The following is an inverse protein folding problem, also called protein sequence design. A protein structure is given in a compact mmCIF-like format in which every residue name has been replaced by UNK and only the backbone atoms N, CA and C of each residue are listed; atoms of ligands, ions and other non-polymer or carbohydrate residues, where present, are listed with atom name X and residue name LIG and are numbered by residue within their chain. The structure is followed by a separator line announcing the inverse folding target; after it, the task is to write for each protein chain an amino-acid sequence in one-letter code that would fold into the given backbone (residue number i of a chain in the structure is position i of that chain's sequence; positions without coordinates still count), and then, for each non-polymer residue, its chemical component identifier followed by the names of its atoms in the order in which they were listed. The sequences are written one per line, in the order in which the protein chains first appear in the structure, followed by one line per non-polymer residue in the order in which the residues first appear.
data_IF_702060648644
#
_entry.id   IF_702060648644
#
_cell.length_a   1.000
_cell.length_b   1.000
_cell.length_c   1.000
_cell.angle_alpha   90.00
_cell.angle_beta   90.00
_cell.angle_gamma   90.00
#
_symmetry.space_group_name_H-M   'P 1'
#
loop_
_entity.id
_entity.type
_entity.pdbx_description
1 polymer ?
#
# COMPACT_ATOMS: atom_id res chain seq x y z
N UNK A 1 14.00 7.99 1.62
CA UNK A 1 13.44 8.15 2.98
C UNK A 1 12.06 7.50 3.08
N UNK A 2 11.49 7.54 4.29
CA UNK A 2 10.17 6.95 4.51
C UNK A 2 9.10 8.05 4.62
N UNK A 3 7.84 7.62 4.73
CA UNK A 3 6.74 8.56 4.84
C UNK A 3 5.62 7.97 5.70
N UNK A 4 4.95 8.83 6.46
CA UNK A 4 3.87 8.40 7.33
C UNK A 4 2.52 8.92 6.82
N UNK A 5 1.49 8.09 6.94
CA UNK A 5 0.16 8.46 6.49
C UNK A 5 -0.83 8.51 7.65
N UNK A 6 -1.89 9.30 7.49
CA UNK A 6 -2.90 9.43 8.52
C UNK A 6 -4.21 8.78 8.09
N UNK A 7 -4.62 7.74 8.82
CA UNK A 7 -5.85 7.04 8.49
C UNK A 7 -6.84 7.03 9.64
N UNK A 8 -8.03 6.52 9.39
CA UNK A 8 -9.07 6.44 10.40
C UNK A 8 -9.95 5.22 10.21
N UNK A 9 -10.32 4.57 11.31
CA UNK A 9 -11.17 3.38 11.25
C UNK A 9 -12.35 3.59 10.32
N UNK A 10 -12.64 2.59 9.49
CA UNK A 10 -13.75 2.67 8.54
C UNK A 10 -13.51 3.79 7.53
N UNK A 11 -12.25 4.16 7.35
CA UNK A 11 -11.91 5.21 6.40
C UNK A 11 -11.00 4.71 5.29
N UNK A 12 -10.57 5.63 4.43
CA UNK A 12 -9.69 5.27 3.32
C UNK A 12 -8.36 6.01 3.41
N UNK A 13 -7.35 5.47 2.73
CA UNK A 13 -6.02 6.08 2.72
C UNK A 13 -5.23 5.58 1.52
N UNK A 14 -4.29 6.40 1.04
CA UNK A 14 -3.48 6.03 -0.11
C UNK A 14 -1.99 6.18 0.18
N UNK A 15 -1.20 5.26 -0.34
CA UNK A 15 0.24 5.28 -0.17
C UNK A 15 0.90 5.65 -1.48
N UNK A 16 1.17 6.94 -1.66
CA UNK A 16 1.78 7.44 -2.89
C UNK A 16 3.22 6.97 -3.04
N UNK A 17 3.58 6.64 -4.27
CA UNK A 17 4.93 6.18 -4.58
C UNK A 17 5.58 7.07 -5.63
N UNK A 18 6.75 7.66 -5.32
CA UNK A 18 7.46 8.53 -6.25
C UNK A 18 8.13 7.76 -7.38
N UNK A 19 7.32 7.07 -8.17
CA UNK A 19 7.83 6.28 -9.29
C UNK A 19 7.76 7.07 -10.60
N UNK A 20 8.87 7.69 -10.97
CA UNK A 20 8.93 8.48 -12.20
C UNK A 20 8.39 7.69 -13.39
N UNK A 21 8.53 6.37 -13.32
CA UNK A 21 8.06 5.50 -14.39
C UNK A 21 6.90 4.64 -13.91
N UNK A 22 5.90 4.40 -14.77
CA UNK A 22 4.73 3.59 -14.43
C UNK A 22 5.13 2.23 -13.83
N UNK A 23 4.83 2.05 -12.56
CA UNK A 23 5.16 0.80 -11.86
C UNK A 23 4.39 -0.36 -12.46
N UNK A 24 5.08 -1.23 -13.19
CA UNK A 24 4.47 -2.40 -13.81
C UNK A 24 4.39 -3.55 -12.82
N UNK A 25 5.36 -3.62 -11.92
CA UNK A 25 5.40 -4.67 -10.91
C UNK A 25 5.67 -4.08 -9.53
N UNK A 26 4.62 -4.00 -8.72
CA UNK A 26 4.74 -3.46 -7.37
C UNK A 26 4.36 -4.50 -6.32
N UNK A 27 4.95 -4.39 -5.14
CA UNK A 27 4.68 -5.34 -4.06
C UNK A 27 4.62 -4.62 -2.72
N UNK A 28 3.41 -4.54 -2.16
CA UNK A 28 3.21 -3.88 -0.87
C UNK A 28 3.22 -4.92 0.26
N UNK A 29 3.85 -4.57 1.38
CA UNK A 29 3.92 -5.48 2.52
C UNK A 29 3.58 -4.76 3.81
N UNK A 30 3.14 -5.53 4.80
CA UNK A 30 2.78 -5.00 6.10
C UNK A 30 3.37 -5.87 7.20
N UNK A 31 4.50 -5.43 7.76
CA UNK A 31 5.16 -6.20 8.81
C UNK A 31 5.71 -7.50 8.20
N UNK A 32 5.47 -8.63 8.86
CA UNK A 32 5.94 -9.90 8.36
C UNK A 32 4.87 -10.59 7.51
N UNK A 33 3.97 -9.79 6.93
CA UNK A 33 2.91 -10.32 6.09
C UNK A 33 2.87 -9.62 4.74
N UNK A 34 1.97 -10.06 3.87
CA UNK A 34 1.84 -9.48 2.54
C UNK A 34 0.49 -8.77 2.38
N UNK A 35 0.53 -7.61 1.75
CA UNK A 35 -0.68 -6.82 1.53
C UNK A 35 -1.19 -6.96 0.10
N UNK A 36 -0.39 -6.48 -0.85
CA UNK A 36 -0.78 -6.54 -2.26
C UNK A 36 0.43 -6.75 -3.16
N UNK A 37 0.17 -7.12 -4.40
CA UNK A 37 1.25 -7.36 -5.37
C UNK A 37 0.74 -7.20 -6.80
N UNK A 38 1.40 -6.32 -7.56
CA UNK A 38 1.04 -6.08 -8.95
C UNK A 38 2.09 -6.68 -9.88
N UNK A 39 1.64 -7.40 -10.89
CA UNK A 39 2.55 -8.03 -11.85
C UNK A 39 1.79 -8.54 -13.07
N UNK A 40 2.46 -8.54 -14.21
CA UNK A 40 1.86 -9.01 -15.46
C UNK A 40 0.52 -8.31 -15.72
N UNK A 41 0.48 -7.01 -15.46
CA UNK A 41 -0.73 -6.23 -15.65
C UNK A 41 -1.89 -6.81 -14.86
N UNK A 42 -1.56 -7.52 -13.78
CA UNK A 42 -2.57 -8.12 -12.92
C UNK A 42 -2.32 -7.78 -11.46
N UNK A 43 -3.32 -7.19 -10.82
CA UNK A 43 -3.23 -6.81 -9.41
C UNK A 43 -3.94 -7.83 -8.53
N UNK A 44 -3.35 -8.14 -7.37
CA UNK A 44 -3.94 -9.10 -6.46
C UNK A 44 -3.42 -8.91 -5.04
N UNK A 45 -4.32 -8.99 -4.06
CA UNK A 45 -3.94 -8.83 -2.66
C UNK A 45 -3.77 -10.18 -1.98
N UNK A 46 -3.37 -10.16 -0.72
CA UNK A 46 -3.16 -11.38 0.03
C UNK A 46 -4.16 -11.53 1.18
N UNK A 47 -4.24 -12.74 1.71
CA UNK A 47 -5.14 -13.04 2.83
C UNK A 47 -6.57 -12.58 2.53
N UNK A 48 -6.93 -11.40 3.02
CA UNK A 48 -8.27 -10.85 2.80
C UNK A 48 -8.22 -9.35 2.54
N UNK A 49 -7.02 -8.84 2.25
CA UNK A 49 -6.84 -7.43 1.98
C UNK A 49 -7.47 -7.04 0.66
N UNK A 50 -7.46 -7.99 -0.28
CA UNK A 50 -8.03 -7.76 -1.60
C UNK A 50 -9.45 -7.20 -1.52
N UNK A 51 -10.15 -7.54 -0.44
CA UNK A 51 -11.52 -7.07 -0.25
C UNK A 51 -11.55 -5.74 0.52
N UNK A 52 -10.38 -5.14 0.71
CA UNK A 52 -10.29 -3.87 1.42
C UNK A 52 -9.08 -3.06 0.96
N UNK A 53 -8.69 -3.26 -0.30
CA UNK A 53 -7.56 -2.55 -0.87
C UNK A 53 -7.85 -2.07 -2.29
N UNK A 54 -7.13 -1.04 -2.71
CA UNK A 54 -7.32 -0.48 -4.05
C UNK A 54 -5.97 -0.01 -4.61
N UNK A 55 -5.14 -0.95 -5.02
CA UNK A 55 -3.83 -0.65 -5.56
C UNK A 55 -3.95 -0.05 -6.97
N UNK A 56 -3.31 1.10 -7.16
CA UNK A 56 -3.33 1.77 -8.45
C UNK A 56 -2.54 0.98 -9.49
N UNK A 57 -2.74 1.30 -10.76
CA UNK A 57 -2.05 0.62 -11.84
C UNK A 57 -1.21 1.59 -12.65
N UNK A 58 -0.60 2.56 -11.97
CA UNK A 58 0.23 3.55 -12.64
C UNK A 58 1.51 3.80 -11.85
N UNK A 59 1.39 4.52 -10.74
CA UNK A 59 2.53 4.84 -9.90
C UNK A 59 2.77 3.76 -8.85
N UNK A 60 1.91 2.75 -8.84
CA UNK A 60 2.05 1.68 -7.86
C UNK A 60 1.46 2.04 -6.52
N UNK A 61 0.90 3.24 -6.41
CA UNK A 61 0.30 3.70 -5.18
C UNK A 61 -0.77 2.73 -4.69
N UNK A 62 -0.81 2.50 -3.39
CA UNK A 62 -1.79 1.59 -2.80
C UNK A 62 -2.82 2.34 -1.97
N UNK A 63 -4.10 2.03 -2.17
CA UNK A 63 -5.16 2.70 -1.43
C UNK A 63 -5.96 1.69 -0.62
N UNK A 64 -5.76 1.70 0.69
CA UNK A 64 -6.47 0.78 1.58
C UNK A 64 -7.88 1.28 1.88
N UNK A 65 -8.76 0.35 2.21
CA UNK A 65 -10.15 0.68 2.54
C UNK A 65 -10.57 0.01 3.84
N UNK A 66 -11.44 0.68 4.59
CA UNK A 66 -11.92 0.14 5.86
C UNK A 66 -10.74 -0.23 6.76
N UNK A 67 -10.20 0.76 7.46
CA UNK A 67 -9.06 0.54 8.35
C UNK A 67 -9.50 0.08 9.73
N UNK A 68 -8.56 -0.49 10.46
CA UNK A 68 -8.80 -0.98 11.82
C UNK A 68 -7.65 -0.59 12.72
N UNK A 69 -7.60 -1.17 13.90
CA UNK A 69 -6.52 -0.88 14.84
C UNK A 69 -5.25 -1.64 14.44
N UNK A 70 -5.43 -2.70 13.66
CA UNK A 70 -4.30 -3.49 13.20
C UNK A 70 -3.66 -2.86 11.97
N UNK A 71 -4.42 -2.02 11.26
CA UNK A 71 -3.91 -1.35 10.08
C UNK A 71 -2.81 -0.36 10.44
N UNK A 72 -2.78 0.05 11.72
CA UNK A 72 -1.78 1.00 12.18
C UNK A 72 -0.41 0.34 12.29
N UNK A 73 0.21 0.10 11.14
CA UNK A 73 1.52 -0.52 11.09
C UNK A 73 2.37 0.06 9.97
N UNK A 74 3.67 -0.22 10.01
CA UNK A 74 4.59 0.29 9.00
C UNK A 74 4.59 -0.62 7.77
N UNK A 75 4.05 -0.11 6.67
CA UNK A 75 3.98 -0.87 5.43
C UNK A 75 5.23 -0.64 4.59
N UNK A 76 5.60 -1.63 3.80
CA UNK A 76 6.78 -1.53 2.94
C UNK A 76 6.47 -2.01 1.52
N UNK A 77 6.77 -1.18 0.53
CA UNK A 77 6.53 -1.52 -0.86
C UNK A 77 7.81 -1.88 -1.58
N UNK A 78 7.70 -2.69 -2.62
CA UNK A 78 8.86 -3.11 -3.40
C UNK A 78 8.53 -3.10 -4.89
N UNK A 79 9.47 -2.61 -5.70
CA UNK A 79 9.27 -2.54 -7.14
C UNK A 79 10.61 -2.63 -7.88
N UNK A 80 10.64 -3.37 -9.01
CA UNK A 80 11.86 -3.52 -9.81
C UNK A 80 12.40 -2.17 -10.26
N UNK A 81 11.50 -1.30 -10.72
CA UNK A 81 11.88 0.03 -11.17
C UNK A 81 12.33 0.88 -9.99
N UNK A 82 11.72 0.64 -8.83
CA UNK A 82 12.05 1.37 -7.62
C UNK A 82 13.53 1.20 -7.27
N UNK A 83 14.07 2.17 -6.55
CA UNK A 83 15.48 2.13 -6.15
C UNK A 83 15.78 0.87 -5.34
N UNK A 84 14.88 0.55 -4.43
CA UNK A 84 15.04 -0.61 -3.57
C UNK A 84 13.72 -1.00 -2.92
N UNK A 85 13.30 -0.21 -1.94
CA UNK A 85 12.06 -0.46 -1.23
C UNK A 85 11.73 0.70 -0.29
N UNK A 86 10.46 1.06 -0.23
CA UNK A 86 10.02 2.16 0.62
C UNK A 86 9.19 1.64 1.80
N UNK A 87 9.07 2.46 2.83
CA UNK A 87 8.31 2.08 4.01
C UNK A 87 7.32 3.19 4.41
N UNK A 88 6.10 3.09 3.91
CA UNK A 88 5.06 4.06 4.23
C UNK A 88 4.33 3.67 5.51
N UNK A 89 4.53 4.43 6.57
CA UNK A 89 3.90 4.16 7.85
C UNK A 89 2.43 4.57 7.84
N UNK A 90 1.57 3.71 8.38
CA UNK A 90 0.14 3.98 8.45
C UNK A 90 -0.32 4.12 9.89
N UNK A 91 -1.08 5.17 10.16
CA UNK A 91 -1.60 5.41 11.50
C UNK A 91 -3.12 5.41 11.51
N UNK A 92 -3.72 4.54 12.30
CA UNK A 92 -5.17 4.45 12.38
C UNK A 92 -5.72 5.29 13.53
N UNK A 93 -6.67 6.16 13.21
CA UNK A 93 -7.27 7.01 14.22
C UNK A 93 -8.77 6.85 14.28
N UNK A 94 -9.39 7.53 15.24
CA UNK A 94 -10.84 7.48 15.40
C UNK A 94 -11.51 8.54 14.55
N UNK A 95 -10.89 9.71 14.47
CA UNK A 95 -11.42 10.81 13.68
C UNK A 95 -10.51 12.02 13.76
#
# INVERSE_FOLDING_TARGET
SSQQIYGVKYGNVTFHVPSNQPLKEVLWKKQKDKVAELENSEFRAFSSFKNRVYLDTKSGSLTIYNLTSSDEDEYEMESPNITDSMKFFLYVGES
#
